data_IF_076495595040
#
_entry.id   IF_076495595040
#
_cell.length_a   1.000
_cell.length_b   1.000
_cell.length_c   1.000
_cell.angle_alpha   90.00
_cell.angle_beta   90.00
_cell.angle_gamma   90.00
#
_symmetry.space_group_name_H-M   'P 1'
#
loop_
_entity.id
_entity.type
_entity.pdbx_description
1 polymer ?
#
# COMPACT_ATOMS: atom_id res chain seq x y z
N UNK A 1 1.34 5.63 -27.99
CA UNK A 1 2.44 4.62 -27.58
C UNK A 1 1.42 3.55 -26.10
N UNK A 2 1.50 2.53 -26.11
CA UNK A 2 0.91 1.96 -25.06
C UNK A 2 1.75 2.58 -23.96
N UNK A 3 1.03 2.46 -22.75
CA UNK A 3 1.90 2.90 -21.09
C UNK A 3 2.75 1.67 -21.04
N UNK A 4 3.79 2.44 -20.80
CA UNK A 4 5.30 1.67 -20.17
C UNK A 4 4.46 0.34 -19.07
N UNK A 5 5.65 -0.45 -19.26
CA UNK A 5 4.77 -1.37 -17.74
C UNK A 5 5.90 -0.49 -16.81
N UNK A 6 5.14 -0.46 -15.45
CA UNK A 6 5.19 0.46 -13.83
C UNK A 6 6.16 -0.89 -13.05
N UNK A 7 6.07 -1.96 -13.02
CA UNK A 7 6.63 -2.77 -12.47
C UNK A 7 7.37 -4.22 -12.78
N UNK A 8 8.26 -4.69 -12.36
CA UNK A 8 8.50 -6.04 -12.55
C UNK A 8 7.21 -7.01 -11.58
N UNK A 9 6.33 -7.41 -12.22
CA UNK A 9 5.08 -8.27 -11.44
C UNK A 9 5.51 -9.67 -10.91
N UNK A 10 6.42 -10.44 -11.69
CA UNK A 10 7.13 -11.28 -11.53
C UNK A 10 8.33 -11.63 -11.40
N UNK A 11 8.53 -12.15 -10.24
CA UNK A 11 10.69 -12.61 -10.51
C UNK A 11 10.58 -13.90 -10.71
N UNK A 12 11.46 -14.80 -10.89
CA UNK A 12 11.60 -15.96 -11.21
C UNK A 12 12.93 -16.71 -10.31
N UNK A 13 13.10 -17.36 -9.62
CA UNK A 13 14.50 -18.15 -9.47
C UNK A 13 14.52 -19.22 -9.30
N UNK A 14 15.14 -20.07 -9.06
CA UNK A 14 15.85 -21.54 -9.26
C UNK A 14 16.13 -22.43 -8.59
N UNK A 15 15.70 -23.52 -8.21
CA UNK A 15 16.32 -24.20 -7.32
C UNK A 15 15.45 -25.73 -7.36
N UNK A 16 16.96 -26.84 -7.62
CA UNK A 16 16.47 -28.06 -7.28
C UNK A 16 15.36 -28.81 -6.21
N UNK A 17 15.97 -28.10 -5.17
CA UNK A 17 15.55 -28.64 -3.98
C UNK A 17 14.37 -27.28 -2.92
N UNK A 18 13.49 -27.72 -4.28
CA UNK A 18 11.68 -26.53 -3.48
C UNK A 18 11.72 -26.34 -2.15
N UNK A 19 11.47 -27.72 -1.56
CA UNK A 19 11.13 -27.77 0.08
C UNK A 19 12.52 -27.27 0.86
N UNK A 20 13.53 -26.96 0.74
CA UNK A 20 14.58 -26.31 1.10
C UNK A 20 14.13 -24.56 0.88
N UNK A 21 14.25 -24.08 -0.45
CA UNK A 21 13.72 -23.36 -0.71
C UNK A 21 12.55 -22.68 -0.16
N UNK A 22 11.61 -23.30 -0.14
CA UNK A 22 10.28 -22.91 0.52
C UNK A 22 10.74 -22.75 2.06
N UNK A 23 11.65 -23.26 3.08
CA UNK A 23 12.01 -23.09 4.51
C UNK A 23 12.69 -21.91 4.34
N UNK A 24 13.76 -21.68 3.47
CA UNK A 24 14.48 -20.25 3.65
C UNK A 24 13.74 -18.88 2.74
N UNK A 25 12.91 -18.55 1.74
CA UNK A 25 11.79 -17.89 1.38
C UNK A 25 10.76 -17.66 2.37
N UNK A 26 9.84 -18.74 2.76
CA UNK A 26 8.91 -19.00 3.64
C UNK A 26 9.01 -18.46 5.06
N UNK A 27 9.88 -19.24 5.66
CA UNK A 27 10.50 -19.49 6.90
C UNK A 27 11.13 -18.26 7.38
N UNK A 28 12.56 -17.88 6.66
CA UNK A 28 13.94 -17.46 7.01
C UNK A 28 13.25 -15.63 6.28
N UNK A 29 12.97 -15.81 5.15
CA UNK A 29 12.50 -14.26 5.23
C UNK A 29 10.88 -14.08 4.89
N UNK A 30 10.42 -14.66 5.89
CA UNK A 30 8.98 -14.59 5.87
C UNK A 30 8.46 -13.86 4.94
N UNK A 31 8.33 -14.99 3.74
CA UNK A 31 7.44 -14.63 2.76
C UNK A 31 6.03 -14.95 2.62
N UNK A 32 4.84 -14.75 2.26
CA UNK A 32 3.91 -15.68 2.51
C UNK A 32 3.87 -16.55 1.33
N UNK A 33 3.54 -17.75 1.04
CA UNK A 33 2.93 -18.72 0.28
C UNK A 33 1.57 -18.41 -0.26
N UNK A 34 2.02 -18.28 -1.77
CA UNK A 34 0.46 -17.78 -2.26
C UNK A 34 -0.07 -19.08 -2.79
N UNK A 35 1.13 -19.72 -3.47
CA UNK A 35 0.94 -21.10 -4.39
C UNK A 35 1.90 -22.21 -4.07
N UNK A 36 1.63 -23.52 -4.44
CA UNK A 36 2.33 -24.68 -4.27
C UNK A 36 1.86 -25.41 -5.65
N UNK A 37 2.91 -25.65 -6.41
CA UNK A 37 2.80 -26.96 -7.23
C UNK A 37 3.98 -27.63 -7.37
N UNK A 38 3.19 -29.16 -6.70
CA UNK A 38 4.25 -29.99 -6.86
C UNK A 38 5.05 -30.53 -7.94
N UNK A 39 6.31 -30.57 -7.36
CA UNK A 39 7.54 -30.94 -8.96
C UNK A 39 7.74 -29.94 -9.71
N UNK A 40 7.20 -28.41 -9.83
CA UNK A 40 7.51 -27.79 -10.59
C UNK A 40 7.91 -26.56 -9.84
N UNK A 41 6.92 -25.45 -8.86
CA UNK A 41 7.35 -24.05 -8.57
C UNK A 41 6.41 -23.83 -6.91
N UNK A 42 6.82 -22.81 -6.21
CA UNK A 42 6.42 -22.25 -5.27
C UNK A 42 6.28 -20.62 -5.62
N UNK A 43 5.58 -20.00 -5.43
CA UNK A 43 5.60 -19.00 -5.31
C UNK A 43 4.92 -17.80 -3.92
N UNK A 44 5.82 -17.08 -3.76
CA UNK A 44 5.70 -16.03 -2.44
C UNK A 44 5.32 -14.97 -3.01
N UNK A 45 4.12 -14.10 -1.95
CA UNK A 45 3.74 -12.73 -1.94
C UNK A 45 5.17 -11.74 -2.00
N UNK A 46 5.85 -10.71 -2.30
CA UNK A 46 6.60 -9.67 -2.13
C UNK A 46 6.01 -8.43 -2.37
N UNK A 47 4.95 -7.88 -1.32
CA UNK A 47 4.37 -6.87 -1.82
C UNK A 47 3.35 -6.63 -2.97
N UNK A 48 3.10 -5.66 -3.69
CA UNK A 48 2.14 -5.75 -5.28
C UNK A 48 2.44 -6.87 -6.04
N UNK A 49 3.85 -7.50 -5.87
CA UNK A 49 3.89 -8.73 -6.96
C UNK A 49 4.34 -10.05 -6.03
N UNK A 50 5.27 -10.68 -7.11
CA UNK A 50 5.46 -12.32 -6.79
C UNK A 50 6.79 -12.88 -6.75
N UNK A 51 7.11 -13.69 -6.35
CA UNK A 51 8.62 -14.11 -5.94
C UNK A 51 8.41 -15.92 -6.41
N UNK A 52 8.58 -16.29 -7.65
CA UNK A 52 8.69 -17.80 -8.55
C UNK A 52 10.17 -18.23 -7.71
N UNK A 53 9.65 -19.63 -7.30
CA UNK A 53 11.08 -20.65 -7.29
C UNK A 53 10.64 -21.98 -7.76
N UNK A 54 11.11 -22.04 -8.99
CA UNK A 54 11.05 -23.26 -10.30
C UNK A 54 11.68 -24.28 -10.32
N UNK A 55 11.21 -25.60 -9.91
CA UNK A 55 12.22 -26.26 -10.83
C UNK A 55 12.78 -25.97 -11.67
N UNK A 56 14.21 -26.09 -12.20
CA UNK A 56 14.73 -25.19 -13.54
C UNK A 56 14.40 -26.57 -14.41
N UNK A 57 14.24 -27.88 -14.08
CA UNK A 57 14.32 -29.00 -14.89
C UNK A 57 12.65 -29.32 -15.34
N UNK A 58 11.93 -28.80 -14.56
CA UNK A 58 10.18 -28.81 -14.98
C UNK A 58 9.86 -27.81 -15.35
N UNK A 59 10.53 -26.12 -15.26
CA UNK A 59 10.21 -25.19 -16.20
C UNK A 59 11.21 -25.34 -17.37
N UNK A 60 11.64 -25.98 -17.51
CA UNK A 60 12.21 -26.46 -19.38
C UNK A 60 11.81 -27.27 -19.88
N UNK A 61 10.76 -27.89 -19.34
CA UNK A 61 10.01 -29.01 -20.67
C UNK A 61 8.38 -28.51 -20.15
N UNK A 62 8.38 -27.61 -20.26
CA UNK A 62 6.99 -26.81 -20.06
C UNK A 62 6.62 -26.48 -21.93
N UNK A 63 5.22 -27.00 -21.92
CA UNK A 63 4.55 -27.07 -23.13
C UNK A 63 3.34 -25.86 -23.47
N UNK A 64 2.94 -25.79 -22.72
CA UNK A 64 1.26 -24.84 -21.93
C UNK A 64 1.92 -23.31 -22.59
N UNK A 65 2.75 -23.00 -21.41
CA UNK A 65 3.33 -21.59 -21.48
C UNK A 65 5.18 -21.61 -21.93
N UNK A 66 5.82 -21.08 -22.46
CA UNK A 66 7.12 -20.56 -22.82
C UNK A 66 7.94 -21.51 -21.65
N UNK A 67 9.05 -22.14 -22.55
CA UNK A 67 10.23 -22.75 -21.40
C UNK A 67 10.90 -21.74 -21.07
N UNK A 68 11.13 -22.13 -19.52
CA UNK A 68 12.36 -21.25 -18.68
C UNK A 68 13.18 -22.18 -17.93
N UNK A 69 14.30 -21.81 -17.45
CA UNK A 69 15.44 -22.23 -16.64
C UNK A 69 16.93 -21.84 -16.55
N UNK A 70 17.15 -20.89 -15.11
CA UNK A 70 18.25 -20.47 -15.51
C UNK A 70 19.00 -21.73 -15.14
N UNK A 71 20.97 -21.97 -15.35
CA UNK A 71 21.55 -22.60 -15.08
C UNK A 71 22.76 -21.86 -13.92
N UNK A 72 23.05 -22.25 -12.72
CA UNK A 72 23.99 -21.56 -12.06
C UNK A 72 23.55 -20.56 -11.09
N UNK A 73 23.73 -19.49 -10.80
CA UNK A 73 22.90 -18.98 -9.97
C UNK A 73 22.81 -17.70 -10.73
N UNK A 74 21.69 -17.19 -9.73
CA UNK A 74 20.59 -15.86 -10.29
C UNK A 74 20.85 -14.62 -8.73
N UNK A 75 20.51 -13.87 -8.81
CA UNK A 75 20.32 -12.79 -8.40
C UNK A 75 19.55 -11.89 -8.29
N UNK A 76 18.31 -11.98 -7.23
CA UNK A 76 17.35 -11.23 -5.96
C UNK A 76 17.91 -9.89 -5.17
N UNK A 77 17.22 -9.08 -5.34
CA UNK A 77 17.29 -7.40 -4.43
C UNK A 77 16.09 -7.78 -3.54
N UNK A 78 15.78 -7.64 -2.39
CA UNK A 78 14.51 -7.55 -1.74
C UNK A 78 14.74 -5.81 -0.50
N UNK A 79 14.02 -5.18 -1.09
CA UNK A 79 14.09 -3.84 -0.95
C UNK A 79 13.41 -3.99 0.96
N UNK A 80 14.35 -3.44 1.83
CA UNK A 80 13.57 -3.20 3.08
C UNK A 80 13.91 -1.92 3.61
N UNK A 81 13.43 -1.31 5.11
CA UNK A 81 13.85 0.13 5.81
C UNK A 81 15.66 -0.20 5.77
N UNK A 82 16.33 0.88 5.05
CA UNK A 82 17.86 1.22 5.56
C UNK A 82 18.40 0.57 7.37
N UNK A 83 17.17 0.97 8.54
CA UNK A 83 17.57 0.76 9.65
C UNK A 83 17.14 -0.55 10.24
N UNK A 84 16.58 -1.28 9.49
CA UNK A 84 16.33 -3.00 9.45
C UNK A 84 17.79 -3.61 9.12
N UNK A 85 18.36 -3.25 8.38
CA UNK A 85 19.68 -4.11 7.76
C UNK A 85 20.29 -4.87 9.05
N UNK A 86 20.49 -4.00 9.67
CA UNK A 86 21.14 -4.68 11.20
C UNK A 86 20.40 -5.80 11.83
N UNK A 87 19.03 -5.34 12.10
CA UNK A 87 18.01 -6.19 12.35
C UNK A 87 18.59 -8.14 11.70
N UNK A 88 18.09 -7.75 10.17
CA UNK A 88 17.99 -8.60 9.61
C UNK A 88 19.57 -9.12 9.39
N UNK A 89 20.70 -8.86 9.64
CA UNK A 89 22.19 -9.77 10.02
C UNK A 89 22.23 -10.37 11.29
N UNK A 90 21.21 -9.89 12.37
CA UNK A 90 20.95 -11.13 13.31
C UNK A 90 19.94 -12.17 13.36
N UNK A 91 19.19 -11.86 12.14
CA UNK A 91 18.15 -12.61 11.86
C UNK A 91 18.82 -13.88 11.23
N UNK A 92 19.49 -13.91 10.00
CA UNK A 92 20.10 -14.48 9.05
C UNK A 92 21.04 -15.42 9.98
N UNK A 93 22.09 -14.62 10.85
CA UNK A 93 23.36 -15.45 11.59
C UNK A 93 22.09 -16.67 12.93
N UNK A 94 20.75 -15.96 13.36
CA UNK A 94 19.98 -17.01 14.25
C UNK A 94 19.56 -18.72 13.20
N UNK A 95 19.01 -17.93 12.32
CA UNK A 95 19.05 -19.37 11.42
C UNK A 95 19.86 -19.80 10.65
N UNK A 96 21.22 -19.80 10.93
CA UNK A 96 22.37 -20.22 10.74
C UNK A 96 22.95 -20.06 9.11
N UNK A 97 22.12 -18.32 8.55
CA UNK A 97 22.49 -18.32 7.29
C UNK A 97 23.66 -17.54 7.18
N UNK A 98 24.36 -17.72 6.35
CA UNK A 98 25.79 -16.59 6.14
C UNK A 98 25.65 -15.05 5.62
N UNK A 99 26.08 -14.29 6.33
CA UNK A 99 26.41 -13.05 5.38
C UNK A 99 27.17 -12.97 4.56
N UNK A 100 27.35 -12.97 3.42
CA UNK A 100 28.48 -13.24 2.38
C UNK A 100 29.11 -12.17 2.19
N UNK A 101 28.25 -10.78 2.20
CA UNK A 101 29.00 -9.39 2.16
C UNK A 101 27.87 -8.24 2.87
N UNK A 102 28.18 -7.31 2.83
CA UNK A 102 27.50 -6.23 3.03
C UNK A 102 28.45 -4.82 2.25
N UNK A 103 27.74 -4.03 1.18
CA UNK A 103 28.19 -2.77 0.85
C UNK A 103 27.39 -1.83 1.42
N UNK A 104 27.86 -0.31 1.47
CA UNK A 104 27.55 0.64 1.75
C UNK A 104 28.03 1.84 0.43
N UNK A 105 27.01 2.25 0.17
CA UNK A 105 26.21 2.95 -1.08
C UNK A 105 26.54 4.40 -0.06
N UNK A 106 26.53 5.35 -1.46
CA UNK A 106 25.82 6.98 -1.66
C UNK A 106 24.67 6.92 -0.29
N UNK A 107 24.70 8.18 0.53
CA UNK A 107 23.64 8.84 1.19
C UNK A 107 23.10 8.05 2.28
N UNK A 108 24.16 7.12 2.62
CA UNK A 108 23.95 6.34 4.25
C UNK A 108 23.02 4.80 4.01
N UNK A 109 22.69 4.51 2.22
CA UNK A 109 22.19 3.62 1.54
C UNK A 109 23.18 2.26 2.12
N UNK A 110 22.52 0.96 2.15
CA UNK A 110 23.38 0.12 2.63
C UNK A 110 22.79 -1.29 1.90
N UNK A 111 23.84 -2.08 1.42
CA UNK A 111 23.19 -3.67 1.21
C UNK A 111 23.31 -5.06 2.33
N UNK A 112 23.10 -5.87 2.01
CA UNK A 112 23.19 -7.23 2.66
C UNK A 112 23.21 -8.80 2.13
N UNK A 113 24.23 -9.12 1.52
CA UNK A 113 23.88 -10.28 0.85
C UNK A 113 23.93 -11.73 1.58
N UNK A 114 23.20 -12.72 1.12
CA UNK A 114 23.23 -14.17 1.60
C UNK A 114 23.39 -14.83 0.04
N UNK A 115 23.29 -16.16 0.60
CA UNK A 115 23.33 -17.43 -0.43
C UNK A 115 21.84 -18.04 -0.27
N UNK A 116 20.63 -18.06 -1.03
CA UNK A 116 19.72 -19.16 -0.81
C UNK A 116 20.38 -20.52 -0.88
N UNK A 117 19.34 -22.17 -0.16
CA UNK A 117 19.92 -23.25 -0.54
C UNK A 117 20.43 -23.70 -1.95
N UNK A 118 20.12 -22.90 -3.13
CA UNK A 118 20.44 -23.48 -4.37
C UNK A 118 21.50 -22.55 -4.49
N UNK A 119 22.50 -21.34 -3.97
CA UNK A 119 23.32 -21.01 -4.14
C UNK A 119 22.84 -19.39 -4.91
N UNK A 120 21.87 -19.44 -4.66
CA UNK A 120 21.01 -17.81 -5.70
C UNK A 120 21.61 -16.83 -4.66
N UNK A 121 22.32 -15.61 -5.30
CA UNK A 121 22.38 -14.50 -4.45
C UNK A 121 21.19 -13.59 -4.03
N UNK A 122 21.06 -13.71 -2.76
CA UNK A 122 19.81 -12.50 -2.14
C UNK A 122 20.19 -11.80 -1.34
N UNK A 123 20.04 -10.64 -2.33
CA UNK A 123 20.58 -9.11 -1.65
C UNK A 123 19.16 -8.72 -0.35
N UNK A 124 19.30 -8.22 0.62
CA UNK A 124 18.64 -7.10 1.34
C UNK A 124 19.22 -5.66 1.40
N UNK A 125 18.36 -5.05 0.78
CA UNK A 125 18.36 -3.69 0.20
C UNK A 125 17.99 -2.81 0.31
N UNK A 126 18.45 -1.30 1.36
CA UNK A 126 17.71 0.02 1.14
C UNK A 126 16.90 0.58 0.56
N UNK A 127 15.65 0.29 0.52
CA UNK A 127 14.95 0.35 -0.84
C UNK A 127 14.70 1.59 -1.16
N UNK A 128 14.97 2.72 -0.98
CA UNK A 128 15.56 3.94 -1.81
C UNK A 128 17.14 4.04 -2.37
N UNK A 129 17.55 2.71 -2.45
CA UNK A 129 18.78 2.64 -3.17
C UNK A 129 18.76 3.54 -4.74
N UNK A 130 17.68 3.03 -5.61
CA UNK A 130 17.59 3.52 -6.85
C UNK A 130 16.78 4.60 -6.75
N UNK A 131 16.49 5.33 -5.08
CA UNK A 131 15.54 6.68 -5.87
C UNK A 131 13.85 5.95 -6.57
N UNK A 132 13.74 4.52 -6.35
CA UNK A 132 12.58 3.85 -7.39
C UNK A 132 11.28 4.41 -6.84
N UNK A 133 11.05 4.68 -6.10
CA UNK A 133 9.65 5.63 -5.87
C UNK A 133 9.97 6.77 -4.79
N UNK A 134 9.91 7.53 -5.06
CA UNK A 134 9.46 9.14 -4.54
C UNK A 134 8.47 8.92 -3.43
N UNK A 135 8.43 9.87 -2.90
CA UNK A 135 7.31 10.14 -1.81
C UNK A 135 5.86 10.12 -2.75
N UNK A 136 6.02 11.05 -3.91
CA UNK A 136 4.80 11.04 -4.37
C UNK A 136 4.64 10.06 -5.27
N UNK A 137 5.41 9.20 -5.79
CA UNK A 137 4.93 7.92 -6.11
C UNK A 137 4.31 6.95 -5.55
N UNK A 138 4.56 6.67 -4.27
CA UNK A 138 3.98 5.91 -3.38
C UNK A 138 2.59 6.50 -3.16
N UNK A 139 2.65 7.74 -2.73
CA UNK A 139 0.83 8.38 -2.53
C UNK A 139 -0.10 8.31 -3.91
N UNK A 140 0.46 8.51 -4.81
CA UNK A 140 -0.20 7.82 -6.23
C UNK A 140 -0.19 6.71 -6.40
N UNK A 141 0.63 5.75 -6.34
CA UNK A 141 -0.14 4.28 -6.19
C UNK A 141 -0.89 3.82 -5.54
N UNK A 142 -1.30 4.22 -3.78
CA UNK A 142 -2.43 3.72 -3.70
C UNK A 142 -3.73 4.07 -3.49
N UNK A 143 -3.45 5.45 -4.21
CA UNK A 143 -5.05 5.67 -4.36
C UNK A 143 -6.11 4.64 -5.74
N UNK A 144 -7.20 5.09 -5.30
CA UNK A 144 -8.06 4.44 -6.56
C UNK A 144 -8.13 4.88 -7.44
N UNK A 145 -7.79 4.16 -9.02
CA UNK A 145 -8.12 5.25 -10.02
C UNK A 145 -9.37 5.20 -10.37
N UNK A 146 -9.79 6.52 -10.69
CA UNK A 146 -11.33 7.06 -10.81
C UNK A 146 -11.21 7.29 -12.07
N UNK A 147 -12.26 6.82 -13.37
CA UNK A 147 -12.39 6.78 -15.05
C UNK A 147 -13.15 8.13 -15.37
N UNK A 148 -12.66 9.21 -14.61
CA UNK A 148 -13.71 10.78 -14.81
C UNK A 148 -13.01 11.46 -16.33
N UNK A 149 -13.88 12.05 -17.33
CA UNK A 149 -13.11 13.00 -18.03
C UNK A 149 -13.13 14.19 -18.02
N UNK A 150 -11.79 14.89 -17.61
CA UNK A 150 -11.65 16.15 -17.25
C UNK A 150 -10.40 16.55 -18.04
N UNK A 151 -10.91 16.33 -19.59
CA UNK A 151 -9.86 17.21 -20.40
C UNK A 151 -10.51 18.47 -20.75
N UNK A 152 -11.78 19.13 -20.44
CA UNK A 152 -12.47 20.00 -20.64
C UNK A 152 -12.34 21.01 -19.35
N UNK A 153 -11.48 19.93 -17.71
CA UNK A 153 -12.49 20.28 -16.75
C UNK A 153 -10.89 22.17 -16.42
N UNK A 154 -12.08 22.78 -15.70
CA UNK A 154 -10.72 23.89 -15.12
C UNK A 154 -9.76 23.80 -14.03
N UNK A 155 -8.67 24.43 -13.89
CA UNK A 155 -7.95 23.65 -12.85
C UNK A 155 -7.85 23.62 -11.68
N UNK A 156 -8.74 23.92 -10.32
CA UNK A 156 -9.62 22.97 -9.57
C UNK A 156 -10.58 22.14 -9.79
N UNK A 157 -11.08 22.10 -10.68
CA UNK A 157 -12.02 21.22 -10.98
C UNK A 157 -11.31 20.02 -11.32
N UNK A 158 -10.10 19.83 -12.25
CA UNK A 158 -9.35 18.89 -12.75
C UNK A 158 -9.22 18.54 -11.00
N UNK A 159 -8.13 19.41 -10.19
CA UNK A 159 -7.56 18.88 -9.03
C UNK A 159 -8.54 18.25 -8.18
N UNK A 160 -9.71 18.29 -7.78
CA UNK A 160 -11.33 17.71 -7.51
C UNK A 160 -10.96 16.37 -7.64
N UNK A 161 -11.20 16.26 -9.22
CA UNK A 161 -11.54 14.97 -10.07
C UNK A 161 -10.08 13.75 -9.67
N UNK A 162 -9.16 14.65 -9.71
CA UNK A 162 -7.73 13.50 -10.16
C UNK A 162 -7.13 13.36 -8.96
N UNK A 163 -7.33 14.16 -7.81
CA UNK A 163 -6.37 14.37 -6.56
C UNK A 163 -7.39 14.30 -5.13
N UNK A 164 -8.43 15.44 -5.20
CA UNK A 164 -9.30 14.95 -3.39
C UNK A 164 -9.93 13.21 -3.89
N UNK A 165 -10.70 13.57 -5.39
CA UNK A 165 -12.00 12.79 -5.05
C UNK A 165 -10.84 11.01 -4.65
N UNK A 166 -10.03 10.89 -5.47
CA UNK A 166 -9.27 9.36 -5.17
C UNK A 166 -8.50 9.44 -3.70
N UNK A 167 -8.00 10.65 -3.39
CA UNK A 167 -7.80 10.70 -1.77
C UNK A 167 -8.81 9.98 -0.63
N UNK A 168 -9.96 10.84 -1.16
CA UNK A 168 -11.09 10.75 -0.48
C UNK A 168 -11.49 9.45 -0.46
N UNK A 169 -11.63 8.44 -1.91
CA UNK A 169 -12.13 7.09 -1.75
C UNK A 169 -11.14 6.12 -0.94
N UNK A 170 -10.11 6.93 -0.88
CA UNK A 170 -9.15 5.77 0.08
C UNK A 170 -9.04 6.15 1.38
N UNK A 171 -9.25 7.37 1.90
CA UNK A 171 -9.51 7.42 3.18
C UNK A 171 -11.18 7.19 3.83
N UNK A 172 -11.73 6.70 2.77
CA UNK A 172 -13.04 6.41 3.29
C UNK A 172 -13.74 5.50 4.66
N UNK A 173 -12.56 4.77 4.57
CA UNK A 173 -12.92 4.00 5.71
C UNK A 173 -12.53 4.71 7.32
N UNK A 174 -11.79 5.29 7.40
CA UNK A 174 -11.50 6.25 8.34
C UNK A 174 -12.07 7.60 8.63
N UNK A 175 -12.60 7.82 7.80
CA UNK A 175 -13.75 9.18 7.69
C UNK A 175 -14.44 8.62 8.29
N UNK A 176 -15.57 7.42 8.03
CA UNK A 176 -16.83 6.95 8.44
C UNK A 176 -16.54 6.97 10.08
N UNK A 177 -15.35 6.05 10.33
CA UNK A 177 -14.79 5.50 11.74
C UNK A 177 -14.66 7.00 12.63
N UNK A 178 -13.86 7.89 12.33
CA UNK A 178 -13.93 9.05 12.77
C UNK A 178 -15.47 9.80 12.84
N UNK A 179 -16.07 10.07 12.27
CA UNK A 179 -17.12 10.26 12.46
C UNK A 179 -18.27 9.83 13.02
N UNK A 180 -18.17 8.23 13.28
CA UNK A 180 -18.81 7.44 13.94
C UNK A 180 -18.73 7.71 15.52
N UNK A 181 -17.05 7.54 15.72
CA UNK A 181 -16.61 7.68 16.90
C UNK A 181 -16.93 9.57 17.49
N UNK A 182 -17.01 10.49 16.93
CA UNK A 182 -17.32 11.66 17.09
C UNK A 182 -18.95 11.84 17.30
N UNK A 183 -19.63 10.99 16.85
CA UNK A 183 -21.26 10.57 17.08
C UNK A 183 -21.60 9.78 18.54
N UNK A 184 -20.76 8.77 18.63
CA UNK A 184 -21.09 7.80 19.94
C UNK A 184 -21.03 8.63 21.16
N UNK A 185 -20.30 10.00 20.84
CA UNK A 185 -19.61 10.59 22.67
C UNK A 185 -21.07 11.53 22.72
N UNK A 186 -21.95 11.52 21.62
CA UNK A 186 -23.13 12.25 21.88
C UNK A 186 -24.13 11.06 22.33
N UNK A 187 -24.43 9.64 22.36
CA UNK A 187 -24.99 8.32 22.80
C UNK A 187 -25.84 8.03 21.91
N UNK A 188 -26.49 7.20 21.79
CA UNK A 188 -27.66 6.22 21.10
C UNK A 188 -28.34 6.89 19.83
N UNK A 189 -28.63 8.51 20.24
CA UNK A 189 -29.44 9.12 19.64
C UNK A 189 -29.44 9.42 17.96
N UNK A 190 -28.29 9.43 17.51
CA UNK A 190 -27.53 8.96 16.14
C UNK A 190 -28.64 8.23 15.56
N UNK A 191 -28.42 6.78 15.96
CA UNK A 191 -28.60 5.26 15.14
C UNK A 191 -30.40 5.40 15.58
N UNK A 192 -31.24 6.11 16.83
CA UNK A 192 -32.31 5.94 16.44
C UNK A 192 -33.13 7.05 16.06
N UNK A 193 -32.44 8.28 15.69
CA UNK A 193 -32.86 9.32 15.08
C UNK A 193 -33.42 8.78 13.15
N UNK A 194 -34.49 9.37 12.64
CA UNK A 194 -34.72 8.97 11.41
C UNK A 194 -33.92 9.88 10.58
N UNK A 195 -34.06 9.38 9.26
CA UNK A 195 -32.78 9.62 7.74
C UNK A 195 -32.69 11.15 7.99
N UNK A 196 -33.55 11.98 8.04
CA UNK A 196 -33.80 13.51 8.01
C UNK A 196 -32.90 14.16 8.95
N UNK A 197 -33.19 14.03 10.02
CA UNK A 197 -32.71 14.20 11.19
C UNK A 197 -30.67 14.17 11.58
N UNK A 198 -30.84 12.66 10.98
CA UNK A 198 -29.22 11.70 10.81
C UNK A 198 -28.86 12.53 9.46
N UNK A 199 -28.85 13.20 8.27
CA UNK A 199 -28.50 13.97 7.68
C UNK A 199 -28.10 15.07 8.22
N UNK A 200 -29.19 15.71 8.83
CA UNK A 200 -29.21 17.03 9.57
C UNK A 200 -27.98 17.78 10.56
N UNK A 201 -27.81 16.43 11.21
CA UNK A 201 -27.53 15.76 12.69
C UNK A 201 -25.69 15.92 12.15
N UNK A 202 -25.01 15.00 10.97
CA UNK A 202 -24.14 15.04 10.05
C UNK A 202 -23.73 16.32 9.62
N UNK A 203 -24.46 16.98 9.13
CA UNK A 203 -24.48 18.41 8.36
C UNK A 203 -23.70 19.80 9.39
N UNK A 204 -24.65 19.64 10.42
CA UNK A 204 -23.99 20.10 12.01
C UNK A 204 -22.79 20.00 12.00
N UNK A 205 -22.48 18.59 12.60
CA UNK A 205 -21.50 18.27 13.20
C UNK A 205 -20.12 18.49 12.45
N UNK A 206 -20.74 18.53 10.65
CA UNK A 206 -19.21 18.97 10.00
C UNK A 206 -18.96 20.74 9.96
N UNK A 207 -19.74 21.02 10.00
CA UNK A 207 -20.10 22.76 10.51
C UNK A 207 -19.60 23.21 11.66
N UNK A 208 -20.13 22.46 12.56
CA UNK A 208 -19.89 22.93 14.34
C UNK A 208 -18.62 22.21 14.79
N UNK A 209 -18.18 21.16 14.51
CA UNK A 209 -17.35 20.52 15.09
C UNK A 209 -15.92 21.30 14.29
N UNK A 210 -15.00 21.87 14.66
CA UNK A 210 -13.60 22.80 14.44
C UNK A 210 -13.10 21.42 14.32
N UNK A 211 -13.12 20.59 15.52
CA UNK A 211 -11.66 19.68 15.53
C UNK A 211 -11.73 18.35 14.67
N UNK A 212 -13.10 17.74 14.56
CA UNK A 212 -13.05 17.00 13.15
C UNK A 212 -12.74 17.71 11.92
N UNK A 213 -13.32 18.62 11.87
CA UNK A 213 -12.84 19.07 10.14
C UNK A 213 -11.68 19.30 10.39
N UNK A 214 -11.01 19.87 11.10
CA UNK A 214 -9.23 20.28 11.37
C UNK A 214 -8.62 18.88 11.23
N UNK A 215 -9.02 17.75 11.69
CA UNK A 215 -8.12 16.42 11.37
C UNK A 215 -8.97 15.76 10.23
N UNK A 216 -9.65 15.77 9.67
CA UNK A 216 -10.59 15.25 8.26
C UNK A 216 -9.97 15.87 6.65
N UNK A 217 -9.73 17.33 6.98
CA UNK A 217 -8.81 18.03 6.07
C UNK A 217 -7.21 18.08 6.27
N UNK A 218 -6.80 18.12 7.46
CA UNK A 218 -5.47 17.72 7.71
C UNK A 218 -4.81 15.90 7.29
N UNK A 219 -6.08 15.08 6.79
CA UNK A 219 -5.42 13.82 6.64
C UNK A 219 -5.41 14.06 5.34
N UNK A 220 -6.39 14.85 4.67
CA UNK A 220 -6.42 15.03 3.01
C UNK A 220 -5.32 15.39 2.73
N UNK A 221 -4.57 16.62 3.24
CA UNK A 221 -3.76 17.51 3.01
C UNK A 221 -2.48 16.35 3.18
N UNK A 222 -2.56 15.95 4.36
CA UNK A 222 -1.40 14.88 4.47
C UNK A 222 -0.66 13.41 3.10
N UNK A 223 -1.74 13.41 2.35
CA UNK A 223 -1.53 12.61 1.30
C UNK A 223 -1.36 12.90 -0.05
N UNK A 224 -1.46 14.66 0.03
CA UNK A 224 -0.74 15.36 -1.35
C UNK A 224 0.67 15.22 -1.45
N UNK A 225 0.76 14.55 -2.81
CA UNK A 225 2.51 15.00 -3.76
C UNK A 225 2.97 16.30 -3.68
N UNK A 226 3.98 16.85 -3.28
CA UNK A 226 4.71 17.82 -3.48
C UNK A 226 3.70 18.65 -4.21
N UNK A 227 3.96 18.70 -5.80
CA UNK A 227 2.95 19.48 -6.82
C UNK A 227 1.80 19.91 -6.47
N UNK A 228 1.05 18.62 -5.74
CA UNK A 228 -0.20 18.83 -5.90
C UNK A 228 -0.41 19.59 -4.09
N UNK A 229 0.05 19.83 -2.94
CA UNK A 229 0.30 20.69 -2.57
C UNK A 229 0.38 22.16 -2.69
N UNK A 230 1.79 22.51 -3.67
CA UNK A 230 1.73 23.62 -4.06
C UNK A 230 0.62 24.34 -5.33
N UNK A 231 -0.16 23.19 -5.46
CA UNK A 231 -1.51 23.72 -6.56
C UNK A 231 -2.52 23.88 -5.79
N UNK A 232 -2.47 22.83 -3.88
CA UNK A 232 -3.59 23.32 -2.74
C UNK A 232 -3.11 24.76 -2.38
N UNK A 233 -1.83 25.29 -1.97
CA UNK A 233 -1.56 26.35 -1.72
C UNK A 233 -2.13 27.27 -2.20
N UNK A 234 -1.63 27.54 -3.79
CA UNK A 234 -1.92 28.31 -4.69
C UNK A 234 -3.52 28.70 -4.82
N UNK A 235 -4.33 27.77 -4.13
CA UNK A 235 -5.91 27.77 -4.62
C UNK A 235 -6.64 27.82 -3.69
N UNK A 236 -6.13 27.40 -1.79
CA UNK A 236 -6.56 27.13 -0.33
C UNK A 236 -7.81 27.16 -0.36
N UNK A 237 -8.50 28.59 -0.38
CA UNK A 237 -9.54 28.72 0.14
C UNK A 237 -10.83 27.81 -0.86
N UNK A 238 -10.65 27.80 -2.17
CA UNK A 238 -11.49 27.04 -3.21
C UNK A 238 -11.55 25.56 -3.10
N UNK A 239 -10.25 25.16 -2.38
CA UNK A 239 -10.16 23.59 -2.65
C UNK A 239 -10.75 23.24 -0.94
N UNK A 240 -10.27 23.88 -0.08
CA UNK A 240 -11.15 23.88 1.30
C UNK A 240 -12.50 23.71 1.20
N UNK A 241 -12.85 24.51 0.63
CA UNK A 241 -14.85 24.72 0.13
C UNK A 241 -14.88 23.63 -0.97
N UNK A 242 -14.51 23.49 -1.70
CA UNK A 242 -14.77 21.81 -2.10
C UNK A 242 -14.51 20.75 -1.31
N UNK A 243 -13.41 20.69 -0.90
CA UNK A 243 -13.47 19.82 0.36
C UNK A 243 -14.50 19.22 0.99
N UNK A 244 -14.60 20.21 1.84
CA UNK A 244 -15.93 19.89 3.17
C UNK A 244 -17.40 19.63 2.45
N UNK A 245 -17.66 20.05 1.28
CA UNK A 245 -18.91 19.55 1.12
C UNK A 245 -18.83 17.90 0.37
N UNK A 246 -17.61 17.39 -0.38
CA UNK A 246 -17.33 16.06 -0.52
C UNK A 246 -17.36 15.12 1.30
N UNK A 247 -16.34 15.52 1.79
CA UNK A 247 -16.52 14.88 3.06
C UNK A 247 -18.31 14.65 4.16
N UNK A 248 -18.69 15.95 3.76
CA UNK A 248 -20.03 15.59 4.48
C UNK A 248 -20.69 14.34 3.64
N UNK A 249 -20.81 14.80 1.84
CA UNK A 249 -21.69 13.44 1.31
C UNK A 249 -21.21 12.04 1.22
N UNK A 250 -19.84 12.06 1.39
CA UNK A 250 -19.76 10.76 1.70
C UNK A 250 -19.80 10.27 2.75
N UNK A 251 -20.41 11.07 3.85
CA UNK A 251 -20.67 10.92 5.13
C UNK A 251 -22.32 10.55 5.12
N UNK A 252 -23.17 11.36 4.41
CA UNK A 252 -24.13 11.05 4.18
C UNK A 252 -25.16 10.12 3.58
N UNK A 253 -24.13 9.87 2.71
CA UNK A 253 -24.02 8.86 1.19
C UNK A 253 -24.20 7.29 2.00
N UNK A 254 -23.33 7.56 3.15
CA UNK A 254 -23.28 6.14 4.21
C UNK A 254 -23.82 5.99 5.25
N UNK A 255 -24.49 6.46 5.76
CA UNK A 255 -25.32 6.93 6.81
C UNK A 255 -25.32 5.39 7.23
N UNK A 256 -25.73 4.72 6.98
CA UNK A 256 -25.63 3.07 7.37
C UNK A 256 -24.92 2.83 8.16
N UNK A 257 -23.45 2.50 7.29
CA UNK A 257 -22.29 2.64 7.55
C UNK A 257 -22.03 2.73 9.07
N UNK A 258 -22.28 4.05 9.41
CA UNK A 258 -22.04 5.13 10.44
C UNK A 258 -22.93 4.68 11.43
N UNK A 259 -24.35 4.20 11.64
CA UNK A 259 -25.02 3.83 12.41
C UNK A 259 -24.95 2.89 12.83
N UNK A 260 -23.94 1.42 12.22
CA UNK A 260 -23.70 0.58 12.43
C UNK A 260 -22.61 0.36 13.57
N UNK A 261 -21.74 1.41 12.93
CA UNK A 261 -20.36 1.82 14.03
C UNK A 261 -20.63 2.29 14.99
N UNK A 262 -21.99 3.19 14.96
CA UNK A 262 -22.05 3.99 16.28
C UNK A 262 -22.65 3.13 16.99
N UNK A 263 -23.54 2.10 16.82
CA UNK A 263 -23.65 0.77 17.29
C UNK A 263 -22.91 0.00 18.47
N UNK A 264 -21.97 -0.68 17.38
CA UNK A 264 -20.65 -1.38 17.74
C UNK A 264 -20.12 -0.73 18.80
N UNK A 265 -20.06 0.37 18.91
CA UNK A 265 -19.30 1.26 19.89
C UNK A 265 -19.79 1.67 21.41
N UNK A 266 -21.27 1.48 21.32
CA UNK A 266 -21.84 1.84 22.52
C UNK A 266 -22.19 0.35 22.88
N UNK A 267 -21.91 -0.95 22.34
CA UNK A 267 -22.03 -2.55 22.88
C UNK A 267 -20.58 -2.70 23.59
N UNK A 268 -19.52 -2.08 22.91
CA UNK A 268 -18.25 -2.10 23.67
C UNK A 268 -17.68 -1.80 24.79
N UNK A 269 -18.25 -0.41 25.14
CA UNK A 269 -18.36 0.48 26.18
C UNK A 269 -18.85 -0.24 27.61
#
# INVERSE_FOLDING_TARGET
MPTPPRLALETSLYADDLAAAEQFYGDVLGLDVMLRTEGNHITFRCGPGVVHVFDPAASRDRTSLPAHGAEGPVHVAFGVPTDQLAAWRRHFNRHDVAVEDTTQWGDGQRSLYVRDPAGNSVELVSSTLWSTTARAERLRRVRPVLDLDTAESRPVEQFQNETLRPILKLLNPTILRLVAERLARYGVGFAAMDRVDQRDRLRNLMKEDGRLKRTLLGMVVGHLTQDELDAYLAHKDEVRRRTVPMLLARAQDQIDDIVERVRTQAEGA
#
